data_IF_069392228518
#
_entry.id   IF_069392228518
#
_cell.length_a   1.000
_cell.length_b   1.000
_cell.length_c   1.000
_cell.angle_alpha   90.00
_cell.angle_beta   90.00
_cell.angle_gamma   90.00
#
_symmetry.space_group_name_H-M   'P 1'
#
loop_
_entity.id
_entity.type
_entity.pdbx_description
1 polymer ?
#
# COMPACT_ATOMS: atom_id res chain seq x y z
N UNK A 1 -22.00 60.52 -2.84
CA UNK A 1 -22.86 58.98 -3.23
C UNK A 1 -21.33 58.09 -3.21
N UNK A 2 -21.59 57.92 -1.99
CA UNK A 2 -21.42 56.26 -1.60
C UNK A 2 -21.00 55.45 -2.62
N UNK A 3 -20.02 54.64 -2.60
CA UNK A 3 -19.65 53.44 -2.01
C UNK A 3 -17.83 53.50 -1.12
N UNK A 4 -17.73 53.08 0.01
CA UNK A 4 -16.64 52.55 0.94
C UNK A 4 -16.98 51.24 0.77
N UNK A 5 -16.06 50.61 0.12
CA UNK A 5 -16.16 48.80 -0.34
C UNK A 5 -14.78 48.70 0.33
N UNK A 6 -14.28 48.78 1.94
CA UNK A 6 -13.64 47.80 2.03
C UNK A 6 -13.79 46.33 1.95
N UNK A 7 -12.79 45.62 1.35
CA UNK A 7 -12.99 44.10 1.04
C UNK A 7 -11.71 43.65 1.60
N UNK A 8 -11.98 43.52 3.25
CA UNK A 8 -10.88 42.84 3.84
C UNK A 8 -10.79 41.36 3.23
N UNK A 9 -9.16 41.18 2.46
CA UNK A 9 -8.94 40.08 2.23
C UNK A 9 -8.40 39.50 3.13
N UNK A 10 -8.99 38.28 3.75
CA UNK A 10 -8.64 37.33 4.89
C UNK A 10 -7.64 36.53 4.09
N UNK A 11 -6.30 36.37 4.67
CA UNK A 11 -5.26 35.60 4.46
C UNK A 11 -5.95 34.34 5.02
N UNK A 12 -6.49 33.18 4.10
CA UNK A 12 -6.86 32.15 4.55
C UNK A 12 -5.08 31.33 4.31
N UNK A 13 -4.34 31.05 5.54
CA UNK A 13 -3.29 30.17 5.65
C UNK A 13 -3.33 28.60 5.57
N UNK A 14 -3.30 28.34 4.41
CA UNK A 14 -3.57 26.86 4.36
C UNK A 14 -2.68 26.21 4.91
N UNK A 15 -2.61 25.64 6.44
CA UNK A 15 -1.88 24.71 7.23
C UNK A 15 -1.47 23.58 6.51
N UNK A 16 -1.13 23.14 6.05
CA UNK A 16 -1.00 21.73 5.31
C UNK A 16 -0.33 20.82 6.73
N UNK A 17 -1.08 20.33 8.06
CA UNK A 17 -0.98 19.30 8.69
C UNK A 17 -0.53 18.08 8.34
N UNK A 18 0.65 18.01 8.18
CA UNK A 18 1.11 16.82 7.50
C UNK A 18 0.42 15.70 8.62
N UNK A 19 -0.28 15.21 9.12
CA UNK A 19 -0.54 14.06 10.06
C UNK A 19 0.22 12.88 9.49
N UNK A 20 1.63 12.93 10.35
CA UNK A 20 1.94 11.58 10.53
C UNK A 20 1.46 10.52 11.17
N UNK A 21 0.10 9.83 10.22
CA UNK A 21 -0.30 9.24 11.11
C UNK A 21 0.85 8.22 11.78
N UNK A 22 0.95 7.82 13.22
CA UNK A 22 1.45 7.00 13.18
C UNK A 22 0.61 5.77 13.08
N UNK A 23 1.43 5.19 12.27
CA UNK A 23 0.36 3.84 11.29
C UNK A 23 1.40 3.02 12.36
N UNK A 24 1.56 2.36 12.75
CA UNK A 24 2.01 0.66 13.19
C UNK A 24 2.09 0.33 12.00
N UNK A 25 3.37 -0.38 10.72
CA UNK A 25 3.38 -0.82 9.76
C UNK A 25 2.07 -1.70 9.47
N UNK A 26 1.38 -1.39 8.94
CA UNK A 26 0.46 -2.19 8.16
C UNK A 26 0.16 -2.03 6.29
N UNK A 27 -0.29 -3.28 6.28
CA UNK A 27 -1.19 -3.54 4.61
C UNK A 27 -1.81 -3.84 4.93
N UNK A 28 -2.75 -3.81 4.01
CA UNK A 28 -3.76 -4.44 3.17
C UNK A 28 -3.71 -6.40 2.83
N UNK A 29 -4.97 -7.04 2.80
CA UNK A 29 -4.85 -8.44 2.57
C UNK A 29 -4.62 -8.72 1.51
N UNK A 30 -3.78 -9.78 0.52
CA UNK A 30 -4.24 -9.92 -0.58
C UNK A 30 -5.52 -9.91 -1.18
N UNK A 31 -5.78 -9.72 -2.61
CA UNK A 31 -6.83 -9.09 -3.15
C UNK A 31 -7.72 -10.21 -3.52
N UNK A 32 -8.83 -10.76 -3.70
CA UNK A 32 -9.31 -11.78 -4.31
C UNK A 32 -8.72 -12.02 -5.66
N UNK A 33 -8.41 -12.86 -6.11
CA UNK A 33 -8.68 -12.88 -8.24
C UNK A 33 -9.66 -13.65 -8.67
N UNK A 34 -10.21 -12.70 -9.56
CA UNK A 34 -11.07 -13.64 -10.84
C UNK A 34 -10.68 -15.08 -11.20
N UNK A 35 -11.22 -15.72 -11.78
CA UNK A 35 -10.73 -17.28 -12.23
C UNK A 35 -11.24 -16.44 -14.38
N UNK A 36 -9.70 -16.59 -14.68
CA UNK A 36 -9.56 -16.22 -16.03
C UNK A 36 -10.04 -16.86 -16.58
N UNK A 37 -10.63 -18.02 -16.50
CA UNK A 37 -11.50 -18.79 -17.31
C UNK A 37 -12.15 -18.66 -17.78
N UNK A 38 -13.35 -17.78 -17.07
CA UNK A 38 -14.63 -17.23 -16.95
C UNK A 38 -14.66 -15.72 -16.65
N UNK A 39 -13.80 -15.09 -16.48
CA UNK A 39 -13.72 -13.61 -16.17
C UNK A 39 -13.94 -13.04 -17.43
N UNK A 40 -14.46 -11.44 -17.17
CA UNK A 40 -14.78 -10.39 -18.31
C UNK A 40 -13.41 -9.81 -17.60
N UNK A 41 -13.23 -8.98 -19.65
CA UNK A 41 -12.28 -8.16 -19.25
C UNK A 41 -12.07 -6.81 -18.60
N UNK A 42 -13.12 -6.35 -18.14
CA UNK A 42 -13.31 -5.19 -17.15
C UNK A 42 -12.69 -5.93 -15.81
N UNK A 43 -13.17 -6.75 -15.24
CA UNK A 43 -13.20 -7.71 -13.97
C UNK A 43 -11.85 -8.11 -13.86
N UNK A 44 -10.80 -8.43 -14.78
CA UNK A 44 -9.45 -8.73 -15.10
C UNK A 44 -8.70 -7.14 -14.91
N UNK A 45 -9.10 -6.34 -15.28
CA UNK A 45 -8.34 -5.07 -15.54
C UNK A 45 -8.14 -3.92 -13.96
N UNK A 46 -9.50 -4.62 -13.38
CA UNK A 46 -9.87 -4.27 -12.25
C UNK A 46 -8.76 -4.96 -11.19
N UNK A 47 -9.13 -6.57 -11.34
CA UNK A 47 -8.08 -7.24 -10.59
C UNK A 47 -6.35 -7.03 -10.53
N UNK A 48 -5.81 -6.06 -11.82
CA UNK A 48 -4.45 -5.91 -11.87
C UNK A 48 -4.50 -4.66 -11.37
N UNK A 49 -5.35 -3.86 -11.04
CA UNK A 49 -5.49 -2.51 -9.97
C UNK A 49 -5.49 -2.33 -8.72
N UNK A 50 -5.70 -3.98 -8.17
CA UNK A 50 -6.25 -4.20 -6.83
C UNK A 50 -4.62 -4.99 -6.44
N UNK A 51 -4.01 -5.37 -7.54
CA UNK A 51 -2.61 -6.26 -7.53
C UNK A 51 -1.66 -5.55 -7.30
N UNK A 52 -1.73 -4.13 -7.97
CA UNK A 52 -0.94 -3.23 -7.72
C UNK A 52 -0.94 -2.39 -6.52
N UNK A 53 -1.82 -2.24 -6.05
CA UNK A 53 -2.03 -1.51 -4.96
C UNK A 53 -1.65 -2.55 -3.42
N UNK A 54 -1.77 -3.68 -4.00
CA UNK A 54 -1.74 -4.75 -2.50
C UNK A 54 0.06 -4.46 -2.38
N UNK A 55 0.62 -4.64 -3.85
CA UNK A 55 2.01 -4.73 -4.12
C UNK A 55 2.57 -3.37 -3.38
N UNK A 56 2.24 -2.24 -3.74
CA UNK A 56 2.28 -1.04 -2.87
C UNK A 56 2.62 -0.63 -2.08
N UNK A 57 1.15 -0.89 -1.00
CA UNK A 57 1.19 -1.44 0.43
C UNK A 57 1.67 -1.99 1.11
N UNK A 58 2.43 -3.13 0.53
CA UNK A 58 3.45 -4.18 0.88
C UNK A 58 4.60 -3.96 0.58
N UNK A 59 5.24 -3.13 -0.36
CA UNK A 59 6.59 -2.32 -0.30
C UNK A 59 6.82 -1.41 0.80
N UNK A 60 5.89 -0.43 1.17
CA UNK A 60 5.21 0.84 2.18
C UNK A 60 5.61 -0.09 3.01
N UNK A 61 5.10 -1.31 3.90
CA UNK A 61 4.92 -2.05 4.85
C UNK A 61 6.09 -2.52 5.24
N UNK A 62 7.12 -3.18 3.76
CA UNK A 62 8.60 -3.79 3.85
C UNK A 62 9.42 -2.37 4.38
N UNK A 63 9.10 -1.38 3.68
CA UNK A 63 9.67 0.47 3.84
C UNK A 63 9.91 0.68 5.64
N UNK A 64 8.82 0.45 6.33
CA UNK A 64 8.62 0.90 7.68
C UNK A 64 9.17 -0.05 8.47
N UNK A 65 9.20 -1.22 8.20
CA UNK A 65 10.08 -2.12 9.03
C UNK A 65 11.44 -2.18 8.99
N UNK A 66 11.92 -1.72 7.89
CA UNK A 66 13.08 -1.29 7.64
C UNK A 66 13.31 0.11 8.34
N UNK A 67 12.75 1.07 8.49
CA UNK A 67 12.87 2.02 9.53
C UNK A 67 12.65 1.87 10.73
N UNK A 68 12.03 1.21 11.40
CA UNK A 68 11.96 0.48 12.44
C UNK A 68 12.84 -0.21 13.35
N UNK A 69 13.63 -1.38 12.18
CA UNK A 69 14.87 -2.00 12.16
C UNK A 69 16.14 -0.97 12.63
N UNK A 70 15.97 0.66 11.57
CA UNK A 70 17.13 1.61 12.04
C UNK A 70 16.81 2.47 13.05
N UNK A 71 15.53 2.53 13.57
CA UNK A 71 15.57 3.25 15.04
C UNK A 71 15.69 2.59 16.24
N UNK A 72 15.79 1.37 15.76
CA UNK A 72 16.29 0.60 17.24
C UNK A 72 17.79 0.42 17.48
N UNK A 73 18.41 0.50 15.67
CA UNK A 73 19.53 0.65 15.69
C UNK A 73 20.91 -0.94 16.87
N UNK A 74 21.42 -0.33 17.49
CA UNK A 74 22.23 -0.97 18.41
C UNK A 74 21.39 -1.75 20.13
N UNK A 75 19.67 -0.86 20.15
CA UNK A 75 19.17 -1.49 20.90
C UNK A 75 18.21 -2.38 20.73
N UNK A 76 18.36 -3.08 19.94
CA UNK A 76 17.31 -3.79 18.77
C UNK A 76 17.33 -5.70 19.45
N UNK A 77 16.87 -5.87 19.98
CA UNK A 77 16.81 -7.19 21.14
C UNK A 77 16.44 -8.25 19.82
N UNK A 78 17.28 -9.28 19.94
CA UNK A 78 17.12 -10.66 19.15
C UNK A 78 15.49 -10.89 19.09
N UNK A 79 15.11 -10.45 19.82
CA UNK A 79 13.68 -11.30 19.65
C UNK A 79 12.43 -9.81 18.54
N UNK A 80 12.94 -8.51 18.71
CA UNK A 80 12.55 -7.68 18.05
C UNK A 80 13.19 -7.84 16.51
N UNK A 81 14.52 -8.47 16.14
CA UNK A 81 14.82 -8.50 15.21
C UNK A 81 14.23 -9.42 14.07
N UNK A 82 14.01 -11.26 14.95
CA UNK A 82 13.39 -11.64 14.57
C UNK A 82 12.05 -11.61 14.48
N UNK A 83 11.18 -10.89 15.18
CA UNK A 83 10.27 -10.35 14.20
C UNK A 83 9.81 -9.69 13.05
N UNK A 84 11.07 -8.94 13.05
CA UNK A 84 10.81 -7.76 11.76
C UNK A 84 11.40 -8.99 10.72
N UNK A 85 12.16 -9.32 10.42
CA UNK A 85 12.61 -10.48 9.72
C UNK A 85 11.66 -11.48 9.19
N UNK A 86 10.97 -12.27 10.55
CA UNK A 86 9.84 -12.84 9.82
C UNK A 86 8.60 -12.19 9.20
N UNK A 87 8.22 -11.07 9.39
CA UNK A 87 7.05 -10.41 8.84
C UNK A 87 7.63 -9.88 7.24
N UNK A 88 8.71 -9.34 7.28
CA UNK A 88 9.74 -9.07 5.88
C UNK A 88 9.58 -10.20 4.83
N UNK A 89 9.32 -11.81 5.25
CA UNK A 89 10.28 -12.69 4.42
C UNK A 89 8.26 -12.86 4.47
N UNK A 90 7.74 -13.08 5.39
CA UNK A 90 6.32 -13.06 5.20
C UNK A 90 5.19 -12.88 3.96
N UNK A 91 5.49 -11.46 4.10
CA UNK A 91 5.45 -10.11 3.12
C UNK A 91 5.35 -10.63 1.89
N UNK A 92 6.64 -10.69 1.72
CA UNK A 92 7.97 -10.70 0.36
C UNK A 92 6.94 -12.00 -0.48
N UNK A 93 6.84 -13.11 0.50
CA UNK A 93 6.54 -14.52 0.05
C UNK A 93 4.87 -14.62 -0.57
N UNK A 94 3.90 -13.30 0.02
CA UNK A 94 2.53 -12.96 -0.32
C UNK A 94 2.36 -12.21 -1.56
N UNK A 95 3.26 -11.22 -1.64
CA UNK A 95 3.30 -10.61 -3.04
C UNK A 95 3.97 -11.52 -3.69
N UNK A 96 4.88 -12.74 -4.01
CA UNK A 96 5.25 -13.59 -4.88
C UNK A 96 4.19 -14.48 -4.96
N UNK A 97 3.61 -14.66 -4.19
CA UNK A 97 2.19 -15.89 -4.92
C UNK A 97 1.69 -14.75 -5.10
N UNK A 98 0.72 -14.04 -4.85
CA UNK A 98 -0.57 -13.22 -5.50
C UNK A 98 0.26 -12.87 -6.72
N UNK A 99 1.23 -12.37 -7.14
CA UNK A 99 1.79 -12.21 -8.49
C UNK A 99 1.64 -13.24 -9.35
N UNK A 100 2.16 -14.50 -8.78
CA UNK A 100 2.23 -15.84 -9.93
C UNK A 100 0.35 -16.38 -9.81
N UNK A 101 -0.17 -16.23 -8.68
CA UNK A 101 -1.98 -16.24 -8.93
C UNK A 101 -2.23 -15.36 -10.20
N UNK A 102 -2.02 -14.18 -9.97
CA UNK A 102 -2.60 -12.98 -10.73
C UNK A 102 -1.82 -13.38 -11.99
N UNK A 103 -0.67 -13.73 -12.45
CA UNK A 103 -0.43 -14.39 -13.98
C UNK A 103 -0.91 -15.46 -14.40
N UNK A 104 -0.91 -16.71 -13.88
CA UNK A 104 -1.99 -17.88 -13.90
C UNK A 104 -3.01 -17.56 -14.51
N UNK A 105 -4.01 -16.52 -13.72
CA UNK A 105 -5.25 -16.05 -14.03
C UNK A 105 -5.35 -15.36 -15.16
N UNK A 106 -3.87 -14.70 -15.59
CA UNK A 106 -4.00 -13.94 -16.68
C UNK A 106 -4.05 -14.42 -18.19
N UNK A 107 -3.53 -15.50 -17.79
CA UNK A 107 -2.55 -17.10 -18.71
C UNK A 107 -4.14 -17.35 -19.31
N UNK A 108 -4.98 -17.72 -18.16
CA UNK A 108 -6.49 -18.78 -18.90
C UNK A 108 -7.19 -18.23 -19.26
N UNK A 109 -7.42 -16.01 -18.99
CA UNK A 109 -8.04 -15.29 -19.70
C UNK A 109 -7.80 -15.35 -21.14
N UNK A 110 -6.52 -15.34 -21.28
CA UNK A 110 -5.79 -15.43 -22.73
C UNK A 110 -5.94 -16.40 -23.42
N UNK A 111 -6.69 -17.65 -23.14
CA UNK A 111 -7.11 -19.07 -23.48
C UNK A 111 -8.42 -19.20 -23.64
N UNK A 112 -9.20 -18.54 -23.38
CA UNK A 112 -10.56 -18.05 -23.67
C UNK A 112 -11.20 -18.07 -24.86
#
# INVERSE_FOLDING_TARGET
MKYILLTALSAMALSFSAHAADRECEYDKAPSLPDGSSASYEEMVEAQGEVQEYIKQSEFFIGCLKQKETQLGEDITEEQKAKIVSAYNHVVDEMKATSEQYNAQIKAFKQQ
#
